data_IF_879505500844
#
_entry.id   IF_879505500844
#
_cell.length_a   1.000
_cell.length_b   1.000
_cell.length_c   1.000
_cell.angle_alpha   90.00
_cell.angle_beta   90.00
_cell.angle_gamma   90.00
#
_symmetry.space_group_name_H-M   'P 1'
#
loop_
_entity.id
_entity.type
_entity.pdbx_description
1 polymer ?
#
# COMPACT_ATOMS: atom_id res chain seq x y z
N UNK A 1 40.02 44.01 67.02
CA UNK A 1 40.88 43.95 65.43
C UNK A 1 41.08 43.09 64.64
N UNK A 2 40.18 43.00 63.62
CA UNK A 2 40.06 42.22 62.85
C UNK A 2 39.84 40.98 62.30
N UNK A 3 38.48 40.46 62.82
CA UNK A 3 38.44 39.20 61.59
C UNK A 3 37.86 38.82 60.70
N UNK A 4 39.11 38.39 59.92
CA UNK A 4 39.14 38.06 58.33
C UNK A 4 37.82 36.73 57.86
N UNK A 5 36.81 36.96 57.20
CA UNK A 5 36.10 35.74 56.68
C UNK A 5 35.91 35.76 55.63
N UNK A 6 36.79 34.73 54.68
CA UNK A 6 37.18 34.12 53.97
C UNK A 6 37.90 32.96 53.86
N UNK A 7 37.68 32.24 54.44
CA UNK A 7 38.53 30.84 54.40
C UNK A 7 37.40 29.91 54.41
N UNK A 8 36.37 29.91 53.27
CA UNK A 8 35.52 28.97 52.97
C UNK A 8 34.73 28.94 51.59
N UNK A 9 36.14 29.26 50.27
CA UNK A 9 35.43 29.28 48.80
C UNK A 9 36.23 28.31 48.39
N UNK A 10 36.07 26.94 48.25
CA UNK A 10 37.00 26.04 46.96
C UNK A 10 36.45 24.60 47.33
N UNK A 11 34.81 24.39 47.41
CA UNK A 11 34.94 22.91 46.64
C UNK A 11 33.62 23.04 45.74
N UNK A 12 33.84 21.67 44.91
CA UNK A 12 33.12 21.36 44.19
C UNK A 12 32.94 22.22 42.75
N UNK A 13 33.84 22.39 41.67
CA UNK A 13 33.71 22.16 40.47
C UNK A 13 33.29 20.65 39.91
N UNK A 14 32.55 20.50 39.03
CA UNK A 14 32.11 19.08 39.08
C UNK A 14 33.42 18.84 37.36
N UNK A 15 33.64 17.39 37.79
CA UNK A 15 34.85 17.22 36.75
C UNK A 15 34.57 17.12 35.27
N UNK A 16 35.05 17.93 34.55
CA UNK A 16 34.53 17.45 32.91
C UNK A 16 34.11 16.53 32.69
N UNK A 17 33.10 16.08 31.96
CA UNK A 17 32.39 15.00 31.22
C UNK A 17 33.47 14.30 30.48
N UNK A 18 33.94 12.88 30.27
CA UNK A 18 34.77 12.44 29.62
C UNK A 18 34.14 12.65 27.74
N UNK A 19 35.02 13.74 27.25
CA UNK A 19 34.63 13.66 25.62
C UNK A 19 34.63 12.61 25.18
N UNK A 20 33.51 12.11 25.10
CA UNK A 20 32.89 10.92 24.19
C UNK A 20 33.80 11.29 22.71
N UNK A 21 34.42 10.33 22.29
CA UNK A 21 35.08 11.00 20.98
C UNK A 21 34.42 10.83 19.71
N UNK A 22 33.71 11.88 18.94
CA UNK A 22 33.40 12.04 17.92
C UNK A 22 33.56 10.97 16.68
N UNK A 23 32.21 10.14 17.12
CA UNK A 23 32.54 8.94 15.95
C UNK A 23 32.08 9.48 14.83
N UNK A 24 32.83 8.73 13.80
CA UNK A 24 33.31 9.40 12.18
C UNK A 24 31.58 9.30 11.71
N UNK A 25 31.03 10.56 10.96
CA UNK A 25 29.57 10.75 10.68
C UNK A 25 29.09 9.76 9.90
N UNK A 26 28.54 8.94 10.59
CA UNK A 26 28.47 7.37 9.80
C UNK A 26 27.67 7.20 8.26
N UNK A 27 27.97 6.47 7.49
CA UNK A 27 27.43 6.79 5.93
C UNK A 27 26.19 6.28 5.79
N UNK A 28 25.20 7.10 5.42
CA UNK A 28 23.42 6.97 5.32
C UNK A 28 23.92 5.69 4.36
N UNK A 29 23.09 4.66 4.85
CA UNK A 29 22.76 3.40 4.10
C UNK A 29 21.80 3.72 3.10
N UNK A 30 21.36 3.36 2.18
CA UNK A 30 20.37 3.28 1.38
C UNK A 30 20.15 1.73 0.39
N UNK A 31 19.00 1.89 0.37
CA UNK A 31 18.47 0.46 -0.65
C UNK A 31 19.27 0.64 -2.20
N UNK A 32 19.52 -0.19 -2.87
CA UNK A 32 19.97 0.00 -4.33
C UNK A 32 18.66 0.38 -5.18
N UNK A 33 19.48 1.27 -6.37
CA UNK A 33 18.50 1.36 -7.59
C UNK A 33 18.57 0.53 -8.33
N UNK A 34 18.24 -0.61 -9.16
CA UNK A 34 18.26 -1.46 -10.00
C UNK A 34 17.67 -1.08 -11.07
N UNK A 35 17.51 -0.08 -11.77
CA UNK A 35 16.85 -0.10 -12.92
C UNK A 35 18.15 -0.77 -14.16
N UNK A 36 19.47 -1.03 -14.08
CA UNK A 36 20.04 -1.91 -15.20
C UNK A 36 19.22 -3.40 -15.09
N UNK A 37 18.84 -3.87 -14.42
CA UNK A 37 18.07 -5.06 -14.06
C UNK A 37 16.79 -5.15 -14.44
N UNK A 38 15.98 -4.20 -13.74
CA UNK A 38 14.69 -4.14 -14.36
C UNK A 38 14.27 -4.06 -16.14
N UNK A 39 14.80 -2.66 -16.15
CA UNK A 39 15.04 -2.54 -17.88
C UNK A 39 14.62 -4.13 -18.93
N UNK A 40 16.04 -4.73 -18.40
CA UNK A 40 15.53 -6.29 -19.79
C UNK A 40 14.95 -7.10 -19.29
N UNK A 41 14.10 -7.32 -18.42
CA UNK A 41 13.09 -7.98 -18.09
C UNK A 41 11.56 -7.76 -18.21
N UNK A 42 11.44 -6.16 -17.77
CA UNK A 42 10.22 -5.31 -18.78
C UNK A 42 10.57 -5.50 -20.47
N UNK A 43 11.47 -5.05 -21.31
CA UNK A 43 11.62 -5.74 -22.53
C UNK A 43 10.87 -6.88 -23.02
N UNK A 44 11.41 -7.77 -22.13
CA UNK A 44 11.47 -9.45 -22.30
C UNK A 44 9.85 -9.76 -22.05
N UNK A 45 9.33 -8.57 -20.68
CA UNK A 45 7.58 -8.80 -21.13
C UNK A 45 6.91 -8.57 -22.00
N UNK A 46 7.21 -7.00 -22.43
CA UNK A 46 6.51 -6.59 -23.25
C UNK A 46 6.56 -7.09 -24.58
N UNK A 47 7.51 -7.80 -24.92
CA UNK A 47 8.04 -8.99 -26.36
C UNK A 47 6.58 -10.12 -26.05
N UNK A 48 6.65 -10.83 -24.44
CA UNK A 48 6.13 -11.78 -24.70
C UNK A 48 4.58 -11.16 -23.94
N UNK A 49 4.21 -10.51 -24.22
CA UNK A 49 2.61 -10.12 -23.62
C UNK A 49 2.59 -9.50 -25.26
N UNK A 50 2.57 -8.69 -25.63
CA UNK A 50 2.78 -8.06 -27.04
C UNK A 50 2.25 -6.48 -27.05
N UNK A 51 2.71 -6.12 -25.81
CA UNK A 51 2.00 -4.28 -25.65
C UNK A 51 2.68 -4.05 -24.50
N UNK A 52 2.32 -2.50 -24.41
CA UNK A 52 2.69 -2.10 -23.51
C UNK A 52 2.78 -2.26 -21.83
N UNK A 53 3.99 -2.51 -21.45
CA UNK A 53 3.79 -3.24 -19.89
C UNK A 53 3.99 -1.95 -18.98
N UNK A 54 3.27 -1.80 -17.43
CA UNK A 54 3.51 -0.99 -16.84
C UNK A 54 3.56 -1.78 -15.30
N UNK A 55 4.52 -1.93 -14.47
CA UNK A 55 4.52 -1.96 -13.14
C UNK A 55 3.88 -1.19 -12.19
N UNK A 56 3.14 -1.98 -10.87
CA UNK A 56 2.75 -1.19 -9.68
C UNK A 56 2.73 -1.70 -9.27
N UNK A 57 4.13 -1.63 -8.20
CA UNK A 57 4.81 -2.45 -7.28
C UNK A 57 4.71 -1.53 -5.83
N UNK A 58 4.24 -2.29 -4.76
CA UNK A 58 3.92 -1.76 -3.36
C UNK A 58 4.96 -2.25 -2.63
N UNK A 59 5.75 -1.83 -1.21
CA UNK A 59 6.03 -2.47 -0.60
C UNK A 59 5.33 -2.85 0.41
N UNK A 60 6.06 -3.91 1.50
CA UNK A 60 4.66 -4.21 2.60
C UNK A 60 4.78 -3.33 3.28
N UNK A 61 5.65 -2.14 3.67
CA UNK A 61 5.12 -1.20 5.00
C UNK A 61 4.59 -0.21 4.35
N UNK A 62 4.18 -0.09 3.01
CA UNK A 62 3.52 0.52 2.20
C UNK A 62 2.16 0.66 1.72
N UNK A 63 1.55 1.50 1.40
CA UNK A 63 0.36 1.47 0.80
C UNK A 63 -0.27 2.13 -0.79
N UNK A 64 -1.20 1.79 -0.91
CA UNK A 64 -2.20 2.77 -2.57
C UNK A 64 -2.09 3.63 -1.77
N UNK A 65 -1.78 4.91 -2.74
CA UNK A 65 -2.86 6.45 -2.17
C UNK A 65 -2.94 6.85 -3.20
N UNK A 66 -3.74 8.57 -2.72
CA UNK A 66 -3.85 9.16 -4.27
C UNK A 66 -2.68 9.81 -4.86
N UNK A 67 -1.54 9.67 -4.20
CA UNK A 67 -0.38 10.26 -4.61
C UNK A 67 -0.02 9.36 -5.70
N UNK A 68 -0.50 8.05 -5.75
CA UNK A 68 -0.18 7.28 -7.00
C UNK A 68 -0.59 7.65 -7.96
N UNK A 69 -1.86 8.14 -7.81
CA UNK A 69 -2.60 8.64 -9.30
C UNK A 69 -1.69 9.36 -10.30
N UNK A 70 -0.87 10.81 -9.44
CA UNK A 70 -0.21 11.32 -10.59
C UNK A 70 1.33 10.48 -11.08
N UNK A 71 1.67 9.65 -10.26
CA UNK A 71 2.73 8.64 -10.23
C UNK A 71 2.40 7.96 -11.91
N UNK A 72 1.14 7.36 -11.59
CA UNK A 72 0.76 5.88 -12.71
C UNK A 72 0.34 7.18 -14.20
N UNK A 73 -0.12 8.49 -14.20
CA UNK A 73 -0.30 9.23 -15.13
C UNK A 73 0.75 9.56 -15.84
N UNK A 74 1.97 10.30 -14.80
CA UNK A 74 3.47 10.26 -15.33
C UNK A 74 3.76 9.06 -16.17
N UNK A 75 4.13 8.21 -15.99
CA UNK A 75 4.48 6.79 -16.37
C UNK A 75 3.61 6.42 -17.70
N UNK A 76 1.86 6.20 -17.90
CA UNK A 76 1.43 6.10 -18.87
C UNK A 76 2.04 7.04 -19.69
N UNK A 77 2.03 8.51 -19.80
CA UNK A 77 2.38 9.48 -20.66
C UNK A 77 4.18 9.36 -21.22
N UNK A 78 4.86 8.41 -20.68
CA UNK A 78 5.98 8.04 -21.16
C UNK A 78 5.48 6.76 -22.38
N UNK A 79 4.92 6.09 -21.56
CA UNK A 79 4.29 4.38 -22.56
C UNK A 79 3.94 5.03 -23.44
N UNK A 80 2.78 6.11 -23.65
CA UNK A 80 2.80 6.57 -24.54
C UNK A 80 3.42 6.89 -25.80
N UNK A 81 4.75 7.67 -25.58
CA UNK A 81 5.69 7.95 -26.14
C UNK A 81 6.32 7.04 -27.20
N UNK A 82 6.17 5.93 -26.54
CA UNK A 82 6.74 4.67 -27.37
C UNK A 82 5.40 4.26 -28.05
N UNK A 83 4.71 3.74 -27.98
CA UNK A 83 3.62 3.85 -28.28
C UNK A 83 2.25 4.29 -28.49
N UNK A 84 1.41 4.95 -29.33
CA UNK A 84 0.93 5.74 -29.48
C UNK A 84 -0.69 4.75 -29.40
N UNK A 85 -1.44 5.22 -28.52
CA UNK A 85 -2.53 4.93 -28.20
C UNK A 85 -2.88 3.66 -27.99
N UNK A 86 -2.26 2.07 -27.48
CA UNK A 86 -2.24 1.07 -26.96
C UNK A 86 -3.54 0.13 -27.12
N UNK A 87 -3.83 -0.65 -27.81
CA UNK A 87 -5.01 -1.65 -28.08
C UNK A 87 -5.29 -2.21 -26.49
N UNK A 88 -4.14 -2.61 -25.90
CA UNK A 88 -4.25 -2.88 -24.44
C UNK A 88 -2.58 -2.77 -23.71
N UNK A 89 -3.39 -2.03 -22.72
CA UNK A 89 -1.88 -2.51 -21.68
C UNK A 89 -1.93 -3.79 -20.32
N UNK A 90 -0.89 -4.04 -19.95
CA UNK A 90 -0.42 -5.16 -18.72
C UNK A 90 0.15 -4.54 -17.77
N UNK A 91 -0.76 -4.50 -16.97
CA UNK A 91 -0.79 -3.67 -15.64
C UNK A 91 -0.02 -5.27 -14.29
N UNK A 92 1.13 -5.32 -14.20
CA UNK A 92 1.55 -5.62 -13.23
C UNK A 92 1.01 -4.83 -11.60
N UNK A 93 0.47 -5.72 -10.74
CA UNK A 93 -0.29 -5.24 -9.69
C UNK A 93 0.52 -6.39 -8.43
N UNK A 94 1.67 -5.65 -7.62
CA UNK A 94 1.99 -6.07 -6.29
C UNK A 94 1.53 -5.30 -5.22
N UNK A 95 0.62 -5.29 -4.45
CA UNK A 95 0.40 -4.44 -2.98
C UNK A 95 -0.36 -5.04 -2.19
N UNK A 96 -0.20 -5.04 -0.92
CA UNK A 96 -1.07 -4.37 0.60
C UNK A 96 -2.61 -4.62 0.63
N UNK A 97 -2.77 -3.21 -0.96
CA UNK A 97 -4.16 -2.36 -0.80
C UNK A 97 -3.68 -0.78 -0.08
N UNK A 98 -4.70 -0.37 0.84
CA UNK A 98 -4.62 1.29 0.85
C UNK A 98 -6.46 1.75 0.28
N UNK A 99 -6.11 2.65 -0.49
CA UNK A 99 -7.43 3.93 -0.31
C UNK A 99 -7.94 3.22 -1.65
N UNK A 100 -8.98 2.37 -1.62
CA UNK A 100 -9.98 2.10 -2.72
C UNK A 100 -10.03 3.50 -3.83
N UNK A 101 -10.86 4.71 -3.52
CA UNK A 101 -10.61 5.59 -4.25
C UNK A 101 -9.46 6.04 -5.27
N UNK A 102 -8.18 5.66 -4.59
CA UNK A 102 -7.04 5.61 -5.63
C UNK A 102 -7.36 4.57 -6.71
N UNK A 103 -7.63 3.00 -6.44
CA UNK A 103 -7.95 2.39 -7.71
C UNK A 103 -8.78 2.24 -8.41
N UNK A 104 -10.23 3.40 -8.17
CA UNK A 104 -11.11 3.54 -9.51
C UNK A 104 -10.64 5.09 -9.64
N UNK A 105 -10.07 5.99 -9.45
CA UNK A 105 -8.71 7.14 -10.54
C UNK A 105 -7.69 6.43 -11.07
N UNK A 106 -6.98 5.67 -10.80
CA UNK A 106 -6.05 4.71 -11.17
C UNK A 106 -6.70 3.83 -12.72
N UNK A 107 -7.81 3.15 -12.34
CA UNK A 107 -8.76 2.81 -13.48
C UNK A 107 -9.14 3.64 -14.33
N UNK A 108 -9.44 4.70 -14.08
CA UNK A 108 -10.00 6.26 -14.96
C UNK A 108 -8.67 6.23 -15.63
N UNK A 109 -7.83 6.58 -15.44
CA UNK A 109 -6.61 7.16 -16.46
C UNK A 109 -5.95 6.11 -16.85
N UNK A 110 -6.24 5.33 -16.50
CA UNK A 110 -5.29 3.20 -17.44
C UNK A 110 -7.10 3.45 -18.36
N UNK A 111 -8.12 3.46 -18.45
CA UNK A 111 -9.15 3.45 -19.31
C UNK A 111 -8.54 4.91 -20.60
N UNK A 112 -8.47 5.53 -20.01
CA UNK A 112 -7.61 6.82 -21.24
C UNK A 112 -6.63 6.43 -22.11
N UNK A 113 -5.87 6.04 -21.41
CA UNK A 113 -4.54 5.19 -21.99
C UNK A 113 -4.83 4.12 -23.01
N UNK A 114 -5.53 2.89 -22.65
CA UNK A 114 -5.28 2.01 -23.67
C UNK A 114 -7.30 1.82 -23.66
N UNK A 115 -7.30 1.01 -24.68
CA UNK A 115 -8.74 0.52 -24.89
C UNK A 115 -9.19 -0.71 -23.74
N UNK A 116 -7.67 -1.67 -23.55
CA UNK A 116 -8.35 -2.77 -22.53
C UNK A 116 -7.47 -2.54 -21.68
N UNK A 117 -7.07 -3.27 -20.57
CA UNK A 117 -6.28 -3.36 -19.90
C UNK A 117 -6.63 -5.13 -19.16
N UNK A 118 -5.29 -5.64 -19.35
CA UNK A 118 -4.82 -6.87 -18.59
C UNK A 118 -4.22 -6.99 -16.96
N UNK A 119 -4.65 -7.56 -16.13
CA UNK A 119 -4.06 -6.82 -14.95
C UNK A 119 -3.34 -8.98 -14.84
N UNK A 120 -2.15 -8.49 -14.04
CA UNK A 120 -0.64 -9.51 -13.97
C UNK A 120 -0.54 -9.19 -12.72
N UNK A 121 -0.98 -10.49 -11.78
CA UNK A 121 -1.28 -10.92 -10.16
C UNK A 121 -0.36 -12.09 -10.14
N UNK A 122 1.10 -12.03 -9.71
CA UNK A 122 1.84 -13.74 -9.87
C UNK A 122 2.17 -13.55 -8.25
N UNK A 123 2.11 -12.07 -7.82
CA UNK A 123 2.26 -12.29 -6.04
C UNK A 123 0.52 -11.52 -5.14
N UNK A 124 0.82 -11.14 -4.29
CA UNK A 124 -0.57 -10.20 -3.76
C UNK A 124 -0.80 -9.38 -4.36
N UNK A 125 -2.46 -8.95 -4.60
CA UNK A 125 -2.73 -7.89 -4.78
C UNK A 125 -4.04 -7.57 -4.01
N UNK A 126 -3.82 -7.04 -3.12
CA UNK A 126 -4.89 -6.84 -1.76
C UNK A 126 -5.66 -5.87 -1.52
N UNK A 127 -6.62 -6.28 -0.97
CA UNK A 127 -7.75 -4.68 -0.61
C UNK A 127 -8.03 -3.94 -1.71
N UNK A 128 -7.32 -2.47 -1.74
CA UNK A 128 -7.67 -1.33 -2.56
C UNK A 128 -7.37 -2.33 -4.34
N UNK A 129 -5.70 -3.58 -4.19
CA UNK A 129 -5.66 -3.80 -5.29
C UNK A 129 -6.13 -4.64 -5.98
N UNK A 130 -7.00 -5.31 -5.04
CA UNK A 130 -8.41 -5.99 -5.64
C UNK A 130 -8.74 -5.05 -6.72
N UNK A 131 -9.15 -4.16 -5.99
CA UNK A 131 -10.00 -3.23 -6.43
C UNK A 131 -9.45 -2.52 -7.52
N UNK A 132 -8.49 -2.33 -7.89
CA UNK A 132 -7.41 -1.96 -9.20
C UNK A 132 -7.63 -3.50 -10.13
N UNK A 133 -7.01 -4.47 -9.92
CA UNK A 133 -7.19 -5.40 -10.58
C UNK A 133 -8.91 -5.21 -11.51
N UNK A 134 -10.29 -5.35 -10.62
CA UNK A 134 -11.48 -5.38 -11.05
C UNK A 134 -11.21 -4.46 -11.90
N UNK A 135 -10.67 -3.18 -12.40
CA UNK A 135 -11.07 -2.51 -13.51
C UNK A 135 -9.83 -2.89 -15.08
N UNK A 136 -9.83 -4.11 -14.70
CA UNK A 136 -9.01 -4.96 -16.12
C UNK A 136 -10.05 -5.86 -16.57
N UNK A 137 -10.10 -5.77 -18.11
CA UNK A 137 -11.00 -6.89 -19.18
C UNK A 137 -10.74 -8.54 -18.57
N UNK A 138 -9.49 -8.53 -18.21
CA UNK A 138 -8.53 -9.72 -17.88
C UNK A 138 -7.83 -9.56 -16.84
N UNK A 139 -7.78 -10.84 -15.76
CA UNK A 139 -7.07 -10.68 -14.49
C UNK A 139 -6.46 -12.02 -14.69
N UNK A 140 -4.77 -12.23 -15.11
CA UNK A 140 -4.44 -14.08 -15.17
C UNK A 140 -3.38 -13.59 -13.75
N UNK A 141 -3.55 -14.51 -13.14
CA UNK A 141 -2.64 -14.63 -12.02
C UNK A 141 -2.06 -15.97 -11.66
N UNK A 142 -0.87 -15.82 -11.25
CA UNK A 142 0.11 -16.36 -11.07
C UNK A 142 -0.19 -17.73 -9.82
N UNK A 143 0.72 -18.72 -9.72
CA UNK A 143 0.66 -19.65 -8.94
C UNK A 143 0.70 -19.20 -7.36
N UNK A 144 1.70 -18.34 -7.39
CA UNK A 144 1.75 -17.47 -5.93
C UNK A 144 0.50 -16.43 -5.99
N UNK A 145 -0.18 -16.03 -7.03
CA UNK A 145 -0.74 -14.97 -6.83
C UNK A 145 -2.01 -15.17 -6.30
N UNK A 146 -2.69 -14.27 -5.32
CA UNK A 146 -3.95 -14.05 -5.04
C UNK A 146 -4.60 -12.06 -5.24
N UNK A 147 -5.88 -12.21 -5.11
CA UNK A 147 -7.09 -11.26 -4.51
C UNK A 147 -7.45 -11.20 -3.52
N UNK A 148 -7.85 -10.30 -2.23
CA UNK A 148 -8.32 -10.12 -1.10
C UNK A 148 -9.62 -9.83 -1.23
N UNK A 149 -10.49 -10.18 0.29
CA UNK A 149 -11.83 -9.00 0.50
C UNK A 149 -11.51 -7.87 0.63
N UNK A 150 -12.57 -7.08 0.23
CA UNK A 150 -12.56 -5.71 -0.24
C UNK A 150 -13.41 -4.93 0.82
N UNK A 151 -13.86 -5.53 2.04
CA UNK A 151 -13.96 -4.86 3.30
C UNK A 151 -13.38 -4.25 4.00
N UNK A 152 -14.23 -2.80 4.10
CA UNK A 152 -13.22 -1.99 5.11
C UNK A 152 -13.52 -1.71 6.37
N UNK A 153 -12.36 -2.03 6.90
CA UNK A 153 -12.26 -1.62 8.97
C UNK A 153 -11.81 -0.22 8.87
N UNK A 154 -12.39 0.46 9.81
CA UNK A 154 -12.25 1.66 10.79
C UNK A 154 -11.40 2.15 11.73
N UNK A 155 -10.12 2.71 11.88
CA UNK A 155 -10.41 3.49 13.48
C UNK A 155 -10.21 5.12 13.28
N UNK A 156 -11.99 5.10 13.83
CA UNK A 156 -12.63 5.97 13.66
C UNK A 156 -12.15 7.24 15.49
N UNK A 157 -12.32 8.17 15.38
CA UNK A 157 -12.37 8.78 16.53
C UNK A 157 -12.76 8.47 17.52
N UNK A 158 -14.03 7.60 17.73
CA UNK A 158 -14.63 7.36 18.83
C UNK A 158 -14.75 5.89 19.15
N UNK A 159 -13.73 5.02 18.18
CA UNK A 159 -13.70 3.71 18.08
C UNK A 159 -13.06 2.78 19.70
N UNK A 160 -13.82 1.74 19.62
CA UNK A 160 -13.12 1.34 21.42
C UNK A 160 -11.33 1.35 21.64
N UNK A 161 -11.17 1.15 22.84
CA UNK A 161 -9.47 1.52 22.78
C UNK A 161 -9.36 0.34 23.31
N UNK A 162 -8.14 -0.04 22.94
CA UNK A 162 -6.85 -1.20 23.58
C UNK A 162 -6.60 -1.10 24.53
N UNK A 163 -5.52 -2.17 25.39
CA UNK A 163 -5.01 -2.04 26.80
C UNK A 163 -3.77 -0.85 26.73
N UNK A 164 -3.87 -0.76 25.57
CA UNK A 164 -2.23 0.65 25.50
C UNK A 164 -3.12 1.87 24.77
N UNK A 165 -5.01 1.87 25.15
CA UNK A 165 -5.10 3.39 24.90
C UNK A 165 -4.82 3.55 23.09
N UNK A 166 -4.44 2.17 22.23
CA UNK A 166 -4.64 2.27 21.03
C UNK A 166 -6.40 2.52 20.42
N UNK A 167 -6.47 2.91 19.07
CA UNK A 167 -7.97 3.01 18.79
C UNK A 167 -8.13 1.57 18.06
N UNK A 168 -8.93 0.70 18.53
CA UNK A 168 -9.56 -0.47 17.43
C UNK A 168 -10.18 -0.32 16.34
N UNK A 169 -9.91 -0.48 15.31
CA UNK A 169 -10.51 -0.95 13.98
C UNK A 169 -11.55 -2.02 14.24
N UNK A 170 -12.86 -1.05 14.00
CA UNK A 170 -13.94 -1.87 13.54
C UNK A 170 -14.60 -2.12 12.39
N UNK A 171 -15.03 -3.12 11.85
CA UNK A 171 -15.20 -4.07 10.68
C UNK A 171 -16.97 -3.72 10.94
N UNK A 172 -17.52 -3.28 9.99
CA UNK A 172 -18.77 -3.83 9.37
C UNK A 172 -19.26 -5.15 9.34
N UNK A 173 -18.73 -5.83 8.92
CA UNK A 173 -18.82 -7.72 8.73
C UNK A 173 -18.87 -8.07 10.54
N UNK A 174 -17.94 -7.98 10.76
CA UNK A 174 -17.52 -8.21 12.39
C UNK A 174 -19.02 -8.00 12.90
N UNK A 175 -19.44 -6.73 13.36
CA UNK A 175 -20.84 -6.07 13.78
C UNK A 175 -21.60 -7.30 12.86
N UNK A 176 -22.31 -7.20 12.04
CA UNK A 176 -22.95 -7.67 11.41
C UNK A 176 -23.13 -9.26 11.53
N UNK A 177 -21.80 -9.93 11.98
CA UNK A 177 -21.67 -11.72 12.38
C UNK A 177 -22.26 -11.72 13.71
N UNK A 178 -21.58 -10.41 15.52
CA UNK A 178 -22.23 -10.55 16.32
C UNK A 178 -23.69 -10.30 16.64
N UNK A 179 -24.56 -9.32 15.34
CA UNK A 179 -25.76 -9.70 15.49
C UNK A 179 -26.41 -10.62 14.79
N UNK A 180 -25.69 -11.43 13.68
CA UNK A 180 -26.12 -12.67 13.19
C UNK A 180 -26.49 -13.79 13.96
N UNK A 181 -25.02 -13.88 15.20
CA UNK A 181 -24.85 -15.28 15.92
C UNK A 181 -25.89 -14.78 17.22
N UNK A 182 -26.08 -13.56 17.21
CA UNK A 182 -27.35 -13.52 18.31
C UNK A 182 -28.71 -13.85 18.09
N UNK A 183 -28.90 -13.52 17.22
CA UNK A 183 -30.01 -14.21 16.32
C UNK A 183 -30.12 -15.45 16.54
N UNK A 184 -29.30 -16.21 16.05
CA UNK A 184 -29.28 -17.75 15.83
C UNK A 184 -28.89 -18.65 16.99
N UNK A 185 -28.46 -17.57 18.21
CA UNK A 185 -28.65 -18.19 19.11
C UNK A 185 -30.05 -17.62 20.71
N UNK A 186 -30.41 -16.54 19.84
CA UNK A 186 -31.99 -16.36 20.87
C UNK A 186 -32.98 -17.04 21.05
N UNK A 187 -33.15 -17.82 22.42
CA UNK A 187 -34.01 -19.04 22.65
C UNK A 187 -35.33 -18.60 21.67
N UNK A 188 -36.73 -19.33 22.03
CA UNK A 188 -37.74 -18.71 21.39
C UNK A 188 -38.43 -17.65 21.93
N UNK A 189 -38.91 -16.67 21.61
CA UNK A 189 -39.32 -15.85 22.65
C UNK A 189 -38.32 -14.60 23.23
N UNK A 190 -36.93 -14.57 22.79
CA UNK A 190 -35.87 -13.79 23.03
C UNK A 190 -36.63 -12.64 22.32
N UNK A 191 -36.98 -11.95 22.53
CA UNK A 191 -37.30 -10.38 21.95
C UNK A 191 -36.26 -9.51 22.42
N UNK A 192 -35.33 -8.92 21.74
CA UNK A 192 -34.49 -7.77 22.29
C UNK A 192 -33.79 -7.12 21.21
N UNK A 193 -33.03 -5.70 21.19
CA UNK A 193 -32.20 -4.93 19.96
C UNK A 193 -30.87 -5.24 20.47
N UNK A 194 -29.89 -6.11 19.76
CA UNK A 194 -28.93 -5.91 20.15
C UNK A 194 -28.40 -4.96 20.04
N UNK A 195 -28.35 -3.66 19.43
CA UNK A 195 -27.86 -2.96 19.17
C UNK A 195 -27.85 -1.88 20.46
N UNK A 196 -28.70 -1.99 21.53
CA UNK A 196 -28.43 -1.50 22.64
C UNK A 196 -27.34 -1.50 23.19
N UNK A 197 -27.02 -3.33 23.38
CA UNK A 197 -26.20 -3.52 24.52
C UNK A 197 -24.44 -3.45 23.66
N UNK A 198 -24.89 -3.38 21.79
CA UNK A 198 -23.32 -2.92 21.62
C UNK A 198 -23.17 -1.81 21.72
N UNK A 199 -23.74 -0.93 21.72
CA UNK A 199 -23.97 0.63 21.91
C UNK A 199 -22.73 0.86 23.29
N UNK A 200 -23.01 0.31 24.08
CA UNK A 200 -22.17 0.62 25.37
C UNK A 200 -20.47 0.18 24.77
N UNK A 201 -20.61 -0.92 23.67
CA UNK A 201 -18.51 -0.99 23.72
C UNK A 201 -18.66 -0.07 21.69
N UNK A 202 -19.44 -0.11 21.09
CA UNK A 202 -19.25 0.86 19.75
C UNK A 202 -20.14 1.65 19.67
N UNK A 203 -19.02 3.06 19.87
CA UNK A 203 -20.25 4.09 19.92
C UNK A 203 -21.39 4.39 18.68
N UNK A 204 -22.11 4.50 18.33
CA UNK A 204 -23.22 4.51 17.28
C UNK A 204 -22.47 5.15 15.97
N UNK A 205 -21.61 6.53 16.45
CA UNK A 205 -21.09 6.83 15.06
C UNK A 205 -20.14 6.15 14.20
N UNK A 206 -19.43 5.22 15.07
CA UNK A 206 -18.47 4.35 14.43
C UNK A 206 -19.44 3.19 13.71
N UNK A 207 -20.68 2.71 14.10
CA UNK A 207 -21.43 1.66 13.32
C UNK A 207 -21.64 2.44 12.15
N UNK A 208 -22.24 3.65 12.00
CA UNK A 208 -22.62 4.64 11.01
C UNK A 208 -21.29 4.81 10.40
N UNK A 209 -20.37 5.08 10.12
CA UNK A 209 -19.37 4.90 9.86
C UNK A 209 -18.49 3.83 8.98
N UNK A 210 -19.06 2.64 9.83
CA UNK A 210 -18.34 1.47 9.39
C UNK A 210 -19.29 0.88 8.36
N UNK A 211 -20.63 1.23 8.12
CA UNK A 211 -21.73 0.91 7.60
C UNK A 211 -21.54 1.89 6.02
N UNK A 212 -21.18 3.34 6.33
CA UNK A 212 -20.71 4.09 5.30
C UNK A 212 -19.58 3.82 4.28
N UNK A 213 -18.78 3.41 5.29
CA UNK A 213 -17.12 2.38 4.69
C UNK A 213 -17.30 1.35 3.74
N UNK A 214 -18.13 0.38 4.24
CA UNK A 214 -18.87 -1.01 3.62
C UNK A 214 -19.60 -0.40 1.99
N UNK A 215 -20.72 0.64 2.47
CA UNK A 215 -21.39 0.68 1.11
C UNK A 215 -20.47 1.84 0.41
N UNK A 216 -19.16 2.35 0.68
CA UNK A 216 -18.15 2.38 -0.67
C UNK A 216 -17.54 1.68 -0.89
N UNK A 217 -16.68 0.44 -0.73
CA UNK A 217 -16.30 -0.50 -1.05
C UNK A 217 -16.97 -0.98 -2.20
N UNK A 218 -18.40 -1.78 -1.94
CA UNK A 218 -19.00 -1.85 -2.63
C UNK A 218 -19.56 -1.57 -4.05
N UNK A 219 -19.66 0.27 -3.79
CA UNK A 219 -19.20 1.31 -4.59
C UNK A 219 -18.86 1.33 -5.81
N UNK A 220 -17.84 1.46 -5.15
CA UNK A 220 -16.03 1.33 -5.63
C UNK A 220 -16.07 0.39 -6.50
N UNK A 221 -16.21 -0.92 -5.86
CA UNK A 221 -16.04 -2.15 -7.16
C UNK A 221 -17.08 -2.19 -8.19
N UNK A 222 -18.08 -1.82 -7.67
CA UNK A 222 -19.54 -1.69 -8.74
C UNK A 222 -19.02 -0.76 -10.03
N UNK A 223 -18.32 0.50 -9.77
CA UNK A 223 -18.00 1.88 -10.65
C UNK A 223 -17.00 1.37 -11.17
N UNK A 224 -16.01 0.52 -10.63
CA UNK A 224 -14.69 -0.12 -11.34
C UNK A 224 -14.88 -1.21 -12.63
N UNK A 225 -15.78 -2.37 -11.85
CA UNK A 225 -16.69 -3.03 -13.02
C UNK A 225 -16.99 -2.64 -14.20
N UNK A 226 -17.94 -1.56 -13.97
CA UNK A 226 -18.59 -0.92 -14.95
C UNK A 226 -18.04 -0.39 -15.91
N UNK A 227 -16.83 -0.04 -16.12
CA UNK A 227 -15.41 0.54 -17.33
C UNK A 227 -15.94 -0.85 -18.09
N UNK A 228 -15.76 -2.29 -18.04
CA UNK A 228 -15.88 -3.02 -19.06
C UNK A 228 -17.31 -4.01 -18.70
N UNK A 229 -18.04 -4.49 -17.42
CA UNK A 229 -19.09 -4.94 -17.52
C UNK A 229 -19.80 -4.89 -18.05
N UNK A 230 -20.38 -5.16 -19.14
CA UNK A 230 -22.17 -5.08 -19.43
C UNK A 230 -22.95 -5.08 -18.70
N UNK A 231 -23.25 -6.69 -18.09
CA UNK A 231 -23.72 -7.42 -16.98
C UNK A 231 -23.66 -6.58 -15.72
N UNK A 232 -24.20 -5.60 -15.00
CA UNK A 232 -24.39 -4.67 -14.30
C UNK A 232 -24.90 -5.66 -13.30
N UNK A 233 -25.52 -6.67 -12.98
CA UNK A 233 -26.66 -7.26 -11.65
C UNK A 233 -25.21 -8.22 -11.91
N UNK A 234 -24.56 -9.03 -12.06
CA UNK A 234 -23.19 -9.75 -12.65
C UNK A 234 -22.33 -8.76 -11.74
N UNK A 235 -22.34 -7.76 -12.19
CA UNK A 235 -20.64 -6.79 -11.49
C UNK A 235 -21.46 -6.21 -10.00
N UNK A 236 -22.72 -6.13 -9.66
CA UNK A 236 -22.99 -5.77 -8.11
C UNK A 236 -22.90 -7.28 -7.16
N UNK A 237 -23.65 -8.58 -7.75
CA UNK A 237 -23.07 -9.65 -7.64
C UNK A 237 -21.60 -9.59 -6.90
N UNK A 238 -20.79 -9.52 -8.04
CA UNK A 238 -19.43 -9.96 -7.70
C UNK A 238 -18.58 -8.84 -6.30
N UNK A 239 -19.22 -7.51 -6.64
CA UNK A 239 -18.67 -6.42 -5.80
C UNK A 239 -19.22 -7.04 -3.97
N UNK A 240 -20.70 -7.43 -4.10
CA UNK A 240 -20.83 -8.04 -3.04
C UNK A 240 -20.33 -8.99 -2.11
N UNK A 241 -20.00 -10.15 -3.30
CA UNK A 241 -19.08 -11.33 -2.76
C UNK A 241 -17.94 -11.11 -1.75
N UNK A 242 -17.05 -9.73 -2.93
CA UNK A 242 -16.13 -9.77 -2.41
C UNK A 242 -15.86 -8.85 -1.17
N UNK A 243 -16.99 -8.12 -0.68
CA UNK A 243 -17.34 -7.24 0.40
C UNK A 243 -17.73 -8.05 1.68
N UNK A 244 -18.38 -9.04 1.64
CA UNK A 244 -19.09 -9.98 2.71
C UNK A 244 -18.94 -11.46 2.42
N UNK A 245 -18.84 -12.52 1.30
CA UNK A 245 -18.60 -13.57 1.51
C UNK A 245 -17.29 -14.55 2.28
N UNK A 246 -16.22 -13.63 2.47
CA UNK A 246 -15.11 -14.17 2.85
C UNK A 246 -14.88 -14.20 4.40
N UNK A 247 -14.73 -14.64 5.27
CA UNK A 247 -14.01 -15.23 6.50
C UNK A 247 -13.31 -14.71 7.27
N UNK A 248 -12.36 -13.62 6.48
CA UNK A 248 -11.62 -12.95 6.76
C UNK A 248 -10.90 -11.71 6.07
N UNK A 249 -10.93 -10.30 6.39
CA UNK A 249 -9.77 -9.56 5.08
C UNK A 249 -9.26 -9.84 4.20
N UNK A 250 -8.01 -10.14 5.00
CA UNK A 250 -6.97 -11.50 4.49
C UNK A 250 -7.24 -12.58 3.49
N UNK A 251 -8.35 -13.20 3.56
CA UNK A 251 -8.56 -14.62 2.69
C UNK A 251 -7.95 -14.55 1.36
N UNK A 252 -7.29 -15.59 1.04
CA UNK A 252 -7.17 -15.55 -0.34
C UNK A 252 -7.70 -15.97 -1.38
N UNK A 253 -8.38 -14.86 -2.11
CA UNK A 253 -8.76 -15.42 -3.36
C UNK A 253 -7.94 -16.05 -4.21
N UNK A 254 -7.66 -17.45 -4.56
CA UNK A 254 -7.27 -17.62 -5.61
C UNK A 254 -7.53 -17.25 -7.20
N UNK A 255 -7.10 -17.84 -8.02
CA UNK A 255 -7.55 -18.10 -9.10
C UNK A 255 -8.27 -18.97 -9.30
N UNK A 256 -9.07 -20.30 -8.66
CA UNK A 256 -10.20 -21.42 -9.02
C UNK A 256 -11.33 -20.40 -8.19
N UNK A 257 -11.01 -19.48 -6.95
CA UNK A 257 -12.06 -18.68 -6.55
C UNK A 257 -12.44 -17.15 -7.67
N UNK A 258 -11.19 -16.52 -7.84
CA UNK A 258 -11.83 -15.52 -9.01
C UNK A 258 -12.38 -15.95 -9.65
N UNK A 259 -12.43 -16.99 -10.66
CA UNK A 259 -13.09 -17.94 -11.92
C UNK A 259 -14.64 -18.14 -11.16
N UNK A 260 -14.82 -18.84 -9.89
CA UNK A 260 -16.11 -19.12 -9.21
C UNK A 260 -16.96 -17.79 -8.98
N UNK A 261 -16.42 -17.01 -8.13
CA UNK A 261 -16.63 -15.39 -8.31
C UNK A 261 -17.51 -14.70 -9.63
N UNK A 262 -16.97 -15.33 -10.47
CA UNK A 262 -17.49 -14.72 -12.13
C UNK A 262 -16.44 -13.13 -12.94
N UNK A 263 -15.20 -13.29 -11.93
CA UNK A 263 -13.97 -12.77 -12.55
C UNK A 263 -13.78 -13.44 -13.75
N UNK A 264 -13.42 -12.65 -15.24
CA UNK A 264 -12.44 -12.22 -15.84
C UNK A 264 -11.15 -12.81 -15.42
N UNK A 265 -11.17 -14.19 -15.03
CA UNK A 265 -9.79 -14.69 -14.53
C UNK A 265 -8.82 -15.81 -15.48
N UNK A 266 -7.34 -15.44 -15.30
CA UNK A 266 -7.14 -16.74 -16.11
C UNK A 266 -5.87 -16.92 -15.47
N UNK A 267 -5.18 -17.95 -15.67
CA UNK A 267 -3.47 -18.23 -15.33
C UNK A 267 -2.43 -17.58 -16.06
N UNK A 268 -1.76 -16.92 -15.26
CA UNK A 268 -0.49 -16.65 -16.25
C UNK A 268 0.62 -17.54 -17.25
N UNK A 269 1.03 -17.43 -18.31
CA UNK A 269 1.76 -18.29 -18.94
C UNK A 269 3.19 -18.29 -18.24
N UNK A 270 3.59 -19.54 -17.95
CA UNK A 270 4.49 -19.80 -16.98
C UNK A 270 6.11 -18.49 -17.54
N UNK A 271 6.11 -18.71 -18.45
CA UNK A 271 7.29 -17.57 -19.23
C UNK A 271 7.08 -16.03 -18.87
N UNK A 272 6.15 -15.77 -18.72
CA UNK A 272 5.49 -14.41 -17.90
C UNK A 272 5.82 -14.31 -16.30
N UNK A 273 5.21 -15.30 -16.10
CA UNK A 273 4.96 -15.91 -14.06
C UNK A 273 6.57 -15.30 -14.00
N UNK A 274 7.37 -16.46 -14.64
CA UNK A 274 8.96 -16.23 -14.01
C UNK A 274 9.36 -14.83 -14.42
N UNK A 275 9.37 -14.16 -15.73
CA UNK A 275 10.00 -12.65 -15.35
C UNK A 275 9.15 -11.68 -14.77
N UNK A 276 7.58 -11.83 -14.04
CA UNK A 276 7.33 -11.62 -13.25
C UNK A 276 7.62 -11.40 -11.75
N UNK A 277 8.16 -12.86 -11.59
CA UNK A 277 8.65 -13.01 -10.43
C UNK A 277 10.09 -12.58 -10.16
N UNK A 278 11.03 -12.63 -11.09
CA UNK A 278 12.57 -12.12 -10.91
C UNK A 278 12.59 -10.55 -10.41
N UNK A 279 11.37 -9.99 -11.49
CA UNK A 279 10.90 -8.61 -11.64
C UNK A 279 10.77 -8.16 -10.02
N UNK A 280 9.40 -9.14 -9.22
CA UNK A 280 9.46 -8.40 -8.30
C UNK A 280 10.22 -9.12 -6.89
N UNK A 281 11.13 -9.88 -7.69
CA UNK A 281 11.92 -10.19 -6.23
C UNK A 281 13.03 -8.71 -6.51
N UNK A 282 13.50 -8.16 -7.68
CA UNK A 282 14.41 -7.24 -7.91
C UNK A 282 13.77 -5.83 -7.18
N UNK A 283 12.03 -5.87 -7.28
CA UNK A 283 11.46 -4.62 -6.81
C UNK A 283 11.60 -4.87 -4.82
N UNK A 284 11.91 -5.81 -4.57
CA UNK A 284 11.51 -6.28 -3.22
C UNK A 284 13.23 -6.32 -2.55
N UNK A 285 14.14 -6.55 -3.51
CA UNK A 285 15.50 -5.99 -3.06
C UNK A 285 15.80 -4.54 -2.65
N UNK A 286 15.10 -3.82 -3.82
CA UNK A 286 14.97 -2.41 -3.84
C UNK A 286 14.08 -1.39 -2.73
N UNK A 287 13.15 -2.56 -2.21
CA UNK A 287 12.44 -2.22 -0.95
C UNK A 287 12.63 -1.94 0.28
N UNK A 288 14.21 -2.76 0.42
CA UNK A 288 14.47 -2.88 1.58
C UNK A 288 14.93 -1.83 2.75
N UNK A 289 14.29 -2.09 3.53
CA UNK A 289 14.45 -0.60 4.94
C UNK A 289 15.96 -0.42 4.87
N UNK A 290 16.48 0.53 5.05
CA UNK A 290 18.26 0.77 5.36
C UNK A 290 18.00 1.54 6.14
N UNK A 291 18.53 1.45 7.22
CA UNK A 291 18.65 2.08 8.66
C UNK A 291 19.92 2.25 9.18
N UNK A 292 20.06 3.69 9.29
CA UNK A 292 21.90 4.18 9.93
C UNK A 292 21.34 4.80 11.16
N UNK A 293 21.95 4.02 12.39
CA UNK A 293 21.44 4.15 13.74
C UNK A 293 22.98 4.99 13.72
N UNK A 294 22.89 6.42 14.49
CA UNK A 294 23.97 7.52 15.24
C UNK A 294 23.56 7.37 16.27
N UNK A 295 23.03 7.14 16.94
CA UNK A 295 22.78 6.40 18.86
C UNK A 295 21.15 6.41 19.06
N UNK A 296 21.33 5.78 20.45
CA UNK A 296 20.27 5.01 21.27
C UNK A 296 18.56 6.06 21.04
N UNK A 297 18.79 7.62 20.24
CA UNK A 297 17.93 8.04 20.09
C UNK A 297 17.55 8.87 18.91
N UNK A 298 18.68 8.66 18.14
CA UNK A 298 18.64 9.08 16.74
C UNK A 298 19.19 7.86 15.60
N UNK A 299 18.40 7.64 14.36
CA UNK A 299 18.67 7.09 13.21
C UNK A 299 18.13 7.72 12.09
N UNK A 300 18.92 7.39 10.95
CA UNK A 300 18.32 7.54 9.68
C UNK A 300 17.63 6.60 8.77
N UNK A 301 16.26 6.98 8.78
CA UNK A 301 15.86 5.80 7.51
C UNK A 301 15.68 6.23 6.54
N UNK A 302 16.33 5.08 5.01
CA UNK A 302 16.08 5.10 3.81
C UNK A 302 15.44 3.65 3.26
N UNK A 303 14.44 3.95 2.48
CA UNK A 303 13.19 2.84 1.88
C UNK A 303 12.82 2.98 0.93
N UNK A 304 12.74 2.38 -0.56
CA UNK A 304 11.79 2.58 -1.57
C UNK A 304 10.26 2.12 -0.73
N UNK A 305 9.40 3.02 -1.23
CA UNK A 305 8.46 2.78 -0.87
C UNK A 305 7.28 1.99 -1.80
N UNK A 306 7.25 2.22 -3.03
CA UNK A 306 6.94 2.07 -4.10
C UNK A 306 7.35 2.25 -5.46
N UNK A 307 7.20 1.80 -6.33
CA UNK A 307 7.77 1.52 -7.95
C UNK A 307 6.93 1.72 -8.61
N UNK A 308 6.63 2.10 -9.58
CA UNK A 308 6.10 2.56 -10.89
C UNK A 308 6.85 2.33 -11.74
N UNK A 309 6.65 1.36 -12.55
CA UNK A 309 7.89 1.65 -13.92
C UNK A 309 7.40 1.09 -15.42
N UNK A 310 7.91 1.92 -16.26
CA UNK A 310 7.63 1.21 -17.79
C UNK A 310 8.65 1.05 -18.71
N UNK A 311 8.77 0.50 -20.20
CA UNK A 311 10.02 0.70 -20.43
C UNK A 311 10.51 2.38 -20.68
N UNK A 312 12.14 2.31 -20.38
CA UNK A 312 12.95 3.33 -20.13
C UNK A 312 12.48 4.79 -19.48
N UNK A 313 11.49 4.23 -18.22
CA UNK A 313 11.31 4.99 -17.19
C UNK A 313 11.02 4.05 -16.17
N UNK A 314 11.76 4.42 -14.95
CA UNK A 314 11.44 3.92 -13.33
C UNK A 314 10.74 5.04 -12.53
N UNK A 315 10.01 4.93 -12.22
CA UNK A 315 9.35 5.77 -11.04
C UNK A 315 9.37 5.49 -9.83
N UNK A 316 9.51 5.52 -8.70
CA UNK A 316 10.00 5.25 -7.01
C UNK A 316 9.65 6.18 -6.33
N UNK A 317 8.94 6.00 -5.18
CA UNK A 317 8.91 6.80 -4.13
C UNK A 317 9.70 6.47 -2.84
N UNK A 318 10.99 7.52 -2.37
CA UNK A 318 11.99 7.10 -1.66
C UNK A 318 11.21 7.91 -0.24
N UNK A 319 11.01 7.84 0.46
CA UNK A 319 11.53 7.75 2.01
C UNK A 319 12.51 7.94 2.92
N UNK A 320 12.74 9.11 2.89
CA UNK A 320 14.23 9.66 3.36
C UNK A 320 14.42 10.63 4.93
N UNK A 321 14.20 9.68 5.66
CA UNK A 321 13.98 11.16 7.03
C UNK A 321 14.95 10.43 7.88
N UNK A 322 15.25 11.64 8.82
CA UNK A 322 15.74 11.17 10.29
C UNK A 322 14.73 11.26 11.02
N UNK A 323 14.80 9.82 12.14
CA UNK A 323 14.15 9.99 13.53
C UNK A 323 14.91 10.16 14.85
N UNK A 324 14.21 11.03 15.65
CA UNK A 324 14.58 11.17 16.72
C UNK A 324 13.46 10.94 17.65
N UNK A 325 14.03 10.33 19.23
CA UNK A 325 13.44 10.13 20.02
C UNK A 325 13.01 11.07 21.17
N UNK A 326 11.76 11.39 21.39
CA UNK A 326 11.11 12.45 22.18
C UNK A 326 11.07 12.00 23.64
N UNK A 327 11.97 12.30 24.73
CA UNK A 327 11.73 11.31 25.91
C UNK A 327 10.18 12.07 27.01
N UNK A 328 10.62 13.07 26.76
CA UNK A 328 9.23 14.10 27.47
C UNK A 328 8.15 13.75 26.67
N UNK A 329 7.86 13.47 25.70
CA UNK A 329 6.77 12.73 24.91
C UNK A 329 6.93 11.24 24.44
N UNK A 330 7.79 10.21 25.08
CA UNK A 330 7.97 9.04 25.25
C UNK A 330 7.12 8.38 23.45
N UNK A 331 7.92 8.90 22.40
CA UNK A 331 7.64 8.73 21.33
C UNK A 331 8.86 9.41 20.01
N UNK A 332 8.88 8.52 19.33
CA UNK A 332 9.79 8.98 17.78
C UNK A 332 8.77 10.05 16.88
N UNK A 333 9.64 10.92 16.49
CA UNK A 333 9.40 12.15 15.87
C UNK A 333 10.22 12.26 14.79
N UNK A 334 9.91 12.62 13.38
CA UNK A 334 10.55 12.65 12.19
C UNK A 334 11.27 13.90 12.00
N UNK A 335 11.91 13.96 11.41
CA UNK A 335 13.14 15.23 11.40
C UNK A 335 13.89 15.30 10.19
N UNK A 336 13.99 16.20 9.17
CA UNK A 336 14.51 16.26 8.26
C UNK A 336 13.75 15.48 6.50
N UNK A 337 12.96 15.33 6.69
CA UNK A 337 11.85 14.59 5.70
C UNK A 337 12.23 15.34 4.21
N UNK A 338 12.93 14.20 3.37
CA UNK A 338 13.08 14.71 1.69
C UNK A 338 11.99 13.40 1.44
N UNK A 339 11.69 12.71 1.46
CA UNK A 339 10.91 12.00 0.96
C UNK A 339 10.11 12.62 -0.23
N UNK A 340 10.45 11.61 -1.49
CA UNK A 340 10.02 12.15 -3.18
C UNK A 340 9.86 11.23 -3.89
N UNK A 341 8.96 11.28 -4.76
CA UNK A 341 8.97 10.87 -6.17
C UNK A 341 10.17 10.98 -7.03
N UNK A 342 11.05 9.74 -7.48
CA UNK A 342 12.12 9.83 -7.98
C UNK A 342 12.39 9.26 -9.57
N UNK A 343 12.51 10.14 -10.63
CA UNK A 343 12.06 9.19 -12.07
C UNK A 343 14.12 9.50 -12.46
N UNK A 344 14.01 7.69 -12.95
CA UNK A 344 15.32 7.38 -13.12
C UNK A 344 15.15 7.43 -14.96
N UNK A 345 16.06 7.76 -15.65
CA UNK A 345 15.65 7.28 -17.00
C UNK A 345 17.18 7.20 -17.44
N UNK A 346 17.17 6.37 -18.65
CA UNK A 346 18.65 6.78 -19.16
C UNK A 346 18.72 7.49 -21.08
N UNK A 347 19.39 8.32 -20.61
CA UNK A 347 20.11 9.47 -21.84
C UNK A 347 21.86 9.29 -21.70
N UNK A 348 21.33 9.02 -23.04
CA UNK A 348 22.95 9.13 -23.77
C UNK A 348 23.49 7.52 -23.22
N UNK A 349 22.81 7.08 -22.48
CA UNK A 349 23.28 5.28 -22.01
C UNK A 349 23.77 5.72 -20.35
N UNK A 350 23.76 7.18 -20.03
CA UNK A 350 23.77 7.01 -18.92
C UNK A 350 22.21 7.15 -17.88
N UNK A 351 22.66 6.81 -16.66
CA UNK A 351 21.21 6.60 -15.64
C UNK A 351 21.32 7.93 -15.30
N UNK A 352 20.21 8.80 -15.30
CA UNK A 352 19.79 10.23 -14.81
C UNK A 352 18.45 9.70 -13.91
N UNK A 353 18.67 10.14 -12.50
CA UNK A 353 18.30 10.46 -11.57
C UNK A 353 17.20 11.91 -11.23
N UNK A 354 16.22 12.14 -11.52
CA UNK A 354 15.83 13.33 -11.20
C UNK A 354 14.65 13.18 -10.18
N UNK A 355 14.23 14.43 -8.61
CA UNK A 355 13.21 14.65 -8.13
C UNK A 355 11.64 14.88 -9.08
N UNK A 356 10.79 14.64 -8.74
CA UNK A 356 9.39 14.86 -9.06
C UNK A 356 8.71 15.57 -8.33
N UNK A 357 7.99 16.35 -8.55
CA UNK A 357 6.84 16.84 -7.99
C UNK A 357 5.18 16.58 -8.94
N UNK A 358 4.57 15.89 -8.53
CA UNK A 358 3.60 15.50 -9.01
C UNK A 358 2.23 15.63 -8.26
#
# INVERSE_FOLDING_TARGET
>A
MSSDPDADAKRDAPEPEPSIPARPAAQIRRPPVLFARTAPLIERLEQALGGPFVSYWVSANASMSQEDVGALDHVLRRARELQDRPRRVFLFIKSDGGQGTAALRMTNILRHFADAVTALVPLEAASAATMLALGADEIQIGPLGYLSAVDTSIRHALSPLDHVNGRVSVSHDELVRVVRLWAEHAGPGAAGNPWGELYDYVHPLVIGAVDRASSLSIKLCTEILSYHFEDHERAAAIARALNSNYPAHGYPITLREAQRIGLPAKALAPEVDELLIQLGQTYAEMGQRADTDFDPRNYHSNEIRKIIETRGLQLYHQSDKDWHYRETERRWTTLNDRSSWRELRLIAGEEHTKVVHL
#
